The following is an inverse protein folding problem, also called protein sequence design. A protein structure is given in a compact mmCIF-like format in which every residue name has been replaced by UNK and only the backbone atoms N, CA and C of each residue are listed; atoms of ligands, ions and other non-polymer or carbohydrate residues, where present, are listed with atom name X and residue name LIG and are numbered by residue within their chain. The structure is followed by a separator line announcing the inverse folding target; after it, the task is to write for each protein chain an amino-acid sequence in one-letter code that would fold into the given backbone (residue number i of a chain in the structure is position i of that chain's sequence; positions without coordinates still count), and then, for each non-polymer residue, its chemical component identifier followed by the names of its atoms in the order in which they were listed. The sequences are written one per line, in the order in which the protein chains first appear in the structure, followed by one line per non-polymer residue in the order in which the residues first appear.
data_IF_133712146998
#
_entry.id   IF_133712146998
#
_cell.length_a   1.000
_cell.length_b   1.000
_cell.length_c   1.000
_cell.angle_alpha   90.00
_cell.angle_beta   90.00
_cell.angle_gamma   90.00
#
_symmetry.space_group_name_H-M   'P 1'
#
loop_
_entity.id
_entity.type
_entity.pdbx_description
1 polymer ?
#
# COMPACT_ATOMS: atom_id res chain seq x y z
N UNK A 1 -15.13 30.93 -1.62
CA UNK A 1 -15.92 30.60 -0.22
C UNK A 1 -15.78 29.28 0.11
N UNK A 2 -14.77 28.25 -0.54
CA UNK A 2 -15.40 27.17 -0.95
C UNK A 2 -14.71 25.56 -0.17
N UNK A 3 -13.83 26.08 0.72
CA UNK A 3 -12.53 25.06 1.44
C UNK A 3 -13.33 24.70 2.77
N UNK A 4 -13.95 25.27 3.05
CA UNK A 4 -14.45 24.66 4.63
C UNK A 4 -15.74 23.93 4.54
N UNK A 5 -16.39 23.57 3.09
CA UNK A 5 -17.74 22.83 2.79
C UNK A 5 -16.77 21.63 1.98
N UNK A 6 -15.78 21.84 1.55
CA UNK A 6 -15.23 20.10 0.79
C UNK A 6 -14.68 19.47 1.75
N UNK A 7 -13.86 20.05 3.00
CA UNK A 7 -13.39 19.92 4.28
C UNK A 7 -14.47 19.00 4.99
N UNK A 8 -15.77 19.03 5.17
CA UNK A 8 -17.00 18.35 5.72
C UNK A 8 -16.85 17.60 4.91
N UNK A 9 -17.47 18.24 3.67
CA UNK A 9 -17.88 17.01 2.90
C UNK A 9 -16.76 15.37 2.70
N UNK A 10 -15.32 15.79 2.94
CA UNK A 10 -14.51 14.46 3.24
C UNK A 10 -14.43 13.86 4.60
N UNK A 11 -14.82 14.54 5.30
CA UNK A 11 -15.23 14.38 6.86
C UNK A 11 -16.66 13.46 7.06
N UNK A 12 -17.69 13.86 6.17
CA UNK A 12 -18.96 13.21 6.56
C UNK A 12 -18.59 11.85 5.66
N UNK A 13 -18.40 11.78 4.53
CA UNK A 13 -17.72 10.67 4.04
C UNK A 13 -17.24 9.52 4.59
N UNK A 14 -15.90 10.04 5.81
CA UNK A 14 -15.09 9.13 5.94
C UNK A 14 -15.82 8.38 7.30
N UNK A 15 -16.63 9.34 7.47
CA UNK A 15 -17.39 9.16 9.17
C UNK A 15 -18.54 7.77 8.77
N UNK A 16 -18.89 8.74 7.29
CA UNK A 16 -19.84 7.26 6.53
C UNK A 16 -19.43 5.90 6.79
N UNK A 17 -18.33 5.74 5.49
CA UNK A 17 -17.98 4.45 5.12
C UNK A 17 -17.06 4.17 6.66
N UNK A 18 -16.47 4.97 7.91
CA UNK A 18 -16.05 4.48 8.81
C UNK A 18 -17.80 3.69 9.76
N UNK A 19 -18.27 4.61 9.65
CA UNK A 19 -19.82 3.66 10.43
C UNK A 19 -20.32 2.81 9.37
N UNK A 20 -20.57 2.55 8.30
CA UNK A 20 -20.93 1.43 7.27
C UNK A 20 -19.64 0.20 8.03
N UNK A 21 -18.47 0.22 7.83
CA UNK A 21 -17.51 -0.39 8.06
C UNK A 21 -17.89 -1.22 9.50
N UNK A 22 -17.70 -0.65 10.81
CA UNK A 22 -17.96 -0.69 11.70
C UNK A 22 -19.37 -1.51 11.83
N UNK A 23 -20.23 -1.07 11.36
CA UNK A 23 -21.88 -1.99 10.96
C UNK A 23 -21.47 -3.15 10.83
N UNK A 24 -20.86 -3.49 9.50
CA UNK A 24 -20.57 -4.68 8.36
C UNK A 24 -20.12 -5.51 9.54
N UNK A 25 -18.58 -5.19 10.18
CA UNK A 25 -17.71 -5.84 11.25
C UNK A 25 -18.70 -5.98 12.38
N UNK A 26 -19.40 -5.61 12.82
CA UNK A 26 -19.96 -5.65 14.17
C UNK A 26 -21.37 -6.81 13.28
N UNK A 27 -21.54 -6.53 12.28
CA UNK A 27 -22.81 -7.85 12.00
C UNK A 27 -22.35 -9.05 11.45
N UNK A 28 -20.76 -9.11 11.12
CA UNK A 28 -20.06 -10.41 11.03
C UNK A 28 -20.15 -11.10 12.34
N UNK A 29 -18.86 -10.35 13.02
CA UNK A 29 -18.84 -10.87 14.30
C UNK A 29 -20.12 -11.38 15.12
N UNK A 30 -20.76 -10.52 15.32
CA UNK A 30 -22.13 -10.87 16.01
C UNK A 30 -22.67 -12.40 16.24
N UNK A 31 -22.17 -12.96 15.17
CA UNK A 31 -22.60 -14.15 14.60
C UNK A 31 -21.36 -15.60 15.30
N UNK A 32 -20.20 -14.99 16.12
CA UNK A 32 -19.78 -15.63 16.61
C UNK A 32 -19.47 -14.92 18.15
N UNK A 33 -19.61 -16.10 19.18
CA UNK A 33 -19.31 -15.78 20.53
C UNK A 33 -17.72 -15.26 20.75
N UNK A 34 -17.48 -14.41 21.77
CA UNK A 34 -16.35 -14.38 22.13
C UNK A 34 -15.58 -15.33 22.73
N UNK A 35 -15.84 -16.41 23.22
CA UNK A 35 -15.18 -18.03 23.29
C UNK A 35 -14.70 -18.16 21.90
N UNK A 36 -15.41 -18.10 20.84
CA UNK A 36 -15.07 -18.79 19.41
C UNK A 36 -13.98 -18.16 19.41
N UNK A 37 -14.56 -16.97 19.27
CA UNK A 37 -12.56 -15.85 18.75
C UNK A 37 -11.61 -16.39 19.36
N UNK A 38 -11.40 -16.35 21.13
CA UNK A 38 -11.07 -17.17 21.56
C UNK A 38 -9.79 -18.30 21.37
N UNK A 39 -10.95 -19.04 21.02
CA UNK A 39 -10.57 -20.75 20.72
C UNK A 39 -9.82 -20.84 19.83
N UNK A 40 -10.25 -19.91 18.45
CA UNK A 40 -9.70 -19.65 17.05
C UNK A 40 -7.98 -19.22 17.45
N UNK A 41 -7.91 -18.24 18.02
CA UNK A 41 -6.92 -17.79 18.08
C UNK A 41 -5.88 -18.47 18.87
N UNK A 42 -6.52 -18.95 19.98
CA UNK A 42 -5.27 -20.19 20.61
C UNK A 42 -4.87 -21.14 19.92
N UNK A 43 -6.34 -21.95 18.88
CA UNK A 43 -5.71 -23.12 17.81
C UNK A 43 -5.14 -22.45 16.69
N UNK A 44 -4.19 -21.16 16.56
CA UNK A 44 -3.13 -20.84 15.98
C UNK A 44 -1.91 -21.73 15.88
N UNK A 45 -1.23 -22.43 15.54
CA UNK A 45 -0.01 -23.15 16.07
C UNK A 45 1.35 -21.73 15.84
N UNK A 46 1.97 -22.15 16.73
CA UNK A 46 3.35 -21.41 16.93
C UNK A 46 4.20 -21.73 15.25
N UNK A 47 4.30 -22.03 14.77
CA UNK A 47 4.76 -21.85 13.80
C UNK A 47 4.43 -20.99 12.64
N UNK A 48 3.19 -21.11 12.36
CA UNK A 48 2.10 -19.85 11.66
C UNK A 48 2.79 -18.74 12.17
N UNK A 49 2.52 -18.32 13.51
CA UNK A 49 2.97 -17.30 14.37
C UNK A 49 4.53 -17.01 14.16
N UNK A 50 5.47 -17.87 13.72
CA UNK A 50 6.54 -17.36 13.42
C UNK A 50 6.59 -16.81 11.82
N UNK A 51 5.63 -17.56 10.92
CA UNK A 51 6.04 -17.47 9.62
C UNK A 51 5.03 -15.69 9.69
N UNK A 52 4.21 -15.26 10.02
CA UNK A 52 3.71 -14.53 10.24
C UNK A 52 4.34 -13.25 10.89
N UNK A 53 5.23 -13.36 11.72
CA UNK A 53 6.88 -12.52 12.18
C UNK A 53 7.68 -12.57 11.08
N UNK A 54 8.18 -13.71 10.43
CA UNK A 54 9.00 -13.67 9.27
C UNK A 54 8.85 -12.95 7.93
N UNK A 55 7.64 -13.09 7.75
CA UNK A 55 6.94 -12.08 6.43
C UNK A 55 6.65 -10.77 6.84
N UNK A 56 6.24 -10.55 8.01
CA UNK A 56 6.16 -8.89 8.38
C UNK A 56 7.46 -8.43 8.83
N UNK A 57 8.45 -9.25 8.96
CA UNK A 57 9.68 -8.48 9.17
C UNK A 57 9.99 -8.56 7.61
N UNK A 58 10.19 -9.34 6.61
CA UNK A 58 10.81 -9.63 5.24
C UNK A 58 10.03 -8.21 4.64
N UNK A 59 8.78 -7.86 4.76
CA UNK A 59 7.50 -6.87 4.65
C UNK A 59 8.74 -5.31 4.97
N UNK A 60 9.09 -4.80 6.34
CA UNK A 60 9.53 -3.75 6.47
C UNK A 60 10.91 -3.31 5.93
N UNK A 61 11.46 -5.15 5.19
CA UNK A 61 12.62 -4.54 4.80
C UNK A 61 12.37 -4.08 3.53
N UNK A 62 11.83 -4.85 2.80
CA UNK A 62 10.89 -4.56 1.40
C UNK A 62 10.81 -2.69 1.18
N UNK A 63 10.17 -2.38 2.45
CA UNK A 63 9.17 -0.73 2.64
C UNK A 63 10.90 0.08 3.06
N UNK A 64 11.85 -0.88 3.39
CA UNK A 64 12.87 0.26 3.62
C UNK A 64 13.98 -0.21 2.34
N UNK A 65 13.86 -0.62 1.48
CA UNK A 65 14.48 -1.02 0.48
C UNK A 65 13.96 -0.27 -0.10
N UNK A 66 12.85 0.12 -0.56
CA UNK A 66 12.08 1.54 -1.27
C UNK A 66 12.74 2.83 -0.86
N UNK A 67 12.64 3.15 0.40
CA UNK A 67 12.90 4.45 0.93
C UNK A 67 14.62 4.32 0.04
N UNK A 68 15.16 3.34 0.68
CA UNK A 68 16.55 3.56 -0.10
C UNK A 68 16.60 3.70 -1.81
N UNK A 69 15.77 3.06 -2.50
CA UNK A 69 15.98 3.25 -4.01
C UNK A 69 15.00 4.92 -4.16
N UNK A 70 14.20 5.38 -3.21
CA UNK A 70 13.81 6.71 -3.88
C UNK A 70 14.81 8.06 -3.31
N UNK A 71 15.84 7.54 -2.33
CA UNK A 71 16.92 7.86 -2.08
C UNK A 71 17.96 8.52 -3.10
N UNK A 72 17.99 6.99 -3.65
CA UNK A 72 19.04 6.69 -4.71
C UNK A 72 18.79 7.49 -6.09
N UNK A 73 17.42 7.55 -5.92
CA UNK A 73 17.06 8.54 -7.28
C UNK A 73 17.05 9.63 -7.12
N UNK A 74 17.30 10.27 -6.06
CA UNK A 74 17.31 11.62 -5.84
C UNK A 74 18.55 12.26 -5.30
N UNK A 75 19.79 11.09 -5.58
CA UNK A 75 20.95 11.13 -5.80
C UNK A 75 21.81 11.04 -4.61
N UNK A 76 20.88 11.18 -3.25
CA UNK A 76 21.18 11.17 -2.00
C UNK A 76 21.65 9.74 -1.56
N UNK A 77 22.73 9.86 0.07
CA UNK A 77 23.16 8.65 0.23
C UNK A 77 22.85 8.84 2.03
N UNK A 78 22.23 7.84 2.33
CA UNK A 78 22.41 7.74 3.55
C UNK A 78 22.61 6.24 4.26
N UNK A 79 23.09 6.06 5.32
CA UNK A 79 23.85 4.96 6.06
C UNK A 79 22.09 4.24 6.20
N UNK A 80 21.71 3.02 5.76
CA UNK A 80 21.30 1.94 6.29
C UNK A 80 20.12 2.08 7.05
N UNK A 81 20.71 1.95 8.22
CA UNK A 81 20.23 1.82 9.85
C UNK A 81 19.37 2.84 9.65
N UNK A 82 19.79 4.57 9.57
CA UNK A 82 19.17 5.72 9.16
C UNK A 82 17.34 5.09 8.83
N UNK A 83 17.85 4.69 6.96
CA UNK A 83 17.06 4.77 6.00
C UNK A 83 15.96 3.57 6.67
N UNK A 84 16.41 2.43 7.14
CA UNK A 84 15.41 1.22 8.00
C UNK A 84 14.49 2.10 9.44
N UNK A 85 15.53 2.75 10.36
CA UNK A 85 14.62 3.70 11.38
C UNK A 85 13.58 4.78 10.74
N UNK A 86 13.57 5.34 9.84
CA UNK A 86 12.69 6.14 8.88
C UNK A 86 11.71 5.48 8.43
N UNK A 87 11.85 4.64 7.84
CA UNK A 87 10.93 3.80 7.11
C UNK A 87 10.09 2.73 8.36
N UNK A 88 10.81 2.04 9.31
CA UNK A 88 10.08 1.11 10.01
C UNK A 88 9.16 2.53 11.11
N UNK A 89 9.40 3.54 11.12
CA UNK A 89 8.82 4.72 12.45
C UNK A 89 7.55 4.92 11.61
N UNK A 90 7.99 5.90 10.30
CA UNK A 90 6.91 6.28 9.19
C UNK A 90 5.83 5.05 9.29
N UNK A 91 6.21 4.21 8.52
CA UNK A 91 5.59 2.81 8.44
C UNK A 91 4.44 2.27 8.92
N UNK A 92 5.13 2.10 10.40
CA UNK A 92 4.27 1.63 11.47
C UNK A 92 3.09 2.81 12.30
N UNK A 93 3.91 4.15 12.30
CA UNK A 93 2.62 4.90 12.08
C UNK A 93 1.68 5.49 11.35
N UNK A 94 1.89 4.78 10.08
CA UNK A 94 1.25 5.06 8.76
C UNK A 94 -0.25 3.94 9.07
N UNK A 95 0.41 2.46 9.12
CA UNK A 95 -0.16 1.53 9.80
C UNK A 95 -1.32 1.64 10.37
N UNK A 96 -1.17 2.36 11.55
CA UNK A 96 -1.82 1.82 12.67
C UNK A 96 -2.89 3.44 12.73
N UNK A 97 -2.69 4.70 12.76
CA UNK A 97 -3.10 5.70 12.41
C UNK A 97 -3.98 6.25 11.81
N UNK A 98 -3.71 5.75 10.12
CA UNK A 98 -4.54 5.99 8.93
C UNK A 98 -3.78 7.67 8.27
N UNK A 99 -4.13 8.04 7.56
CA UNK A 99 -4.18 9.04 6.80
C UNK A 99 -2.71 9.21 6.25
N UNK A 100 -2.26 8.11 5.84
CA UNK A 100 -0.70 7.99 5.76
C UNK A 100 -0.02 9.31 5.48
N UNK A 101 -0.41 9.71 4.45
CA UNK A 101 0.17 11.38 4.14
C UNK A 101 0.12 12.07 5.00
N UNK A 102 -0.49 12.10 6.16
CA UNK A 102 -0.28 13.41 6.97
C UNK A 102 0.20 12.82 7.94
N UNK A 103 0.22 11.64 8.09
CA UNK A 103 0.59 11.10 9.91
C UNK A 103 2.17 10.25 9.52
N UNK A 104 1.90 9.13 8.67
CA UNK A 104 3.31 8.64 8.31
C UNK A 104 4.15 9.52 7.32
N UNK A 105 3.76 10.27 6.37
CA UNK A 105 4.53 11.46 5.67
C UNK A 105 5.08 12.38 6.34
N UNK A 106 4.55 12.66 7.72
CA UNK A 106 4.64 14.23 8.71
C UNK A 106 6.04 13.73 9.52
N UNK A 107 5.99 12.24 9.49
CA UNK A 107 7.13 11.56 10.39
C UNK A 107 8.22 11.19 9.87
N UNK A 108 8.48 10.86 8.65
CA UNK A 108 9.30 10.39 7.65
C UNK A 108 10.09 11.95 7.46
N UNK A 109 9.20 12.95 7.16
CA UNK A 109 9.55 14.26 6.78
C UNK A 109 10.14 14.90 8.20
N UNK A 110 10.10 14.79 9.53
CA UNK A 110 10.77 14.75 10.80
C UNK A 110 11.55 14.12 10.93
N UNK A 111 11.88 12.99 10.55
CA UNK A 111 13.26 12.06 10.70
C UNK A 111 14.02 12.47 9.35
N UNK A 112 14.30 12.41 8.43
CA UNK A 112 14.35 13.14 7.27
C UNK A 112 15.41 14.22 7.04
N UNK A 113 14.46 14.99 7.65
CA UNK A 113 14.92 16.42 8.13
C UNK A 113 15.91 16.75 9.30
N UNK A 114 15.64 15.78 10.15
CA UNK A 114 16.51 15.89 11.53
C UNK A 114 17.96 15.50 10.78
N UNK A 115 17.70 14.38 9.73
CA UNK A 115 19.00 13.92 9.11
C UNK A 115 19.83 14.73 7.82
N UNK A 116 19.17 16.23 7.49
CA UNK A 116 19.85 17.27 6.45
C UNK A 116 18.86 16.61 5.38
N UNK A 117 17.72 16.28 5.14
CA UNK A 117 17.30 16.51 3.78
C UNK A 117 16.72 17.49 3.88
N UNK A 118 16.36 18.32 2.85
CA UNK A 118 15.40 19.45 2.36
C UNK A 118 13.51 19.00 2.62
N UNK A 119 13.12 19.92 2.41
CA UNK A 119 11.61 19.24 2.29
C UNK A 119 11.46 19.25 1.08
N UNK A 120 11.99 19.72 -0.06
CA UNK A 120 11.39 19.29 -1.24
C UNK A 120 12.30 18.06 -1.84
N UNK A 121 13.49 17.52 -0.99
CA UNK A 121 14.21 15.98 -1.08
C UNK A 121 13.08 15.43 -0.32
N UNK A 122 12.43 15.74 0.73
CA UNK A 122 12.11 14.42 1.42
C UNK A 122 10.25 14.38 0.95
N UNK A 123 9.96 15.35 0.25
CA UNK A 123 8.67 15.57 -0.62
C UNK A 123 8.85 14.54 -1.93
N UNK A 124 9.77 14.68 -2.94
CA UNK A 124 10.12 13.62 -3.50
C UNK A 124 10.93 12.17 -3.27
N UNK A 125 11.01 11.50 -2.51
CA UNK A 125 11.11 10.55 -1.43
C UNK A 125 9.51 9.75 -1.20
N UNK A 126 8.60 10.84 -0.77
CA UNK A 126 7.26 10.36 -0.28
C UNK A 126 6.97 10.26 -1.95
N UNK A 127 6.90 10.47 -2.62
CA UNK A 127 6.19 10.86 -3.81
C UNK A 127 6.54 9.60 -4.58
N UNK A 128 7.81 9.34 -4.90
CA UNK A 128 8.48 8.05 -5.27
C UNK A 128 7.69 6.82 -4.03
N UNK A 129 7.88 6.75 -3.11
CA UNK A 129 7.14 5.69 -2.56
C UNK A 129 5.81 5.79 -2.40
N UNK A 130 5.27 6.53 -2.38
CA UNK A 130 3.09 6.20 -2.74
C UNK A 130 3.00 6.01 -3.95
N UNK A 131 3.63 6.58 -5.10
CA UNK A 131 4.09 6.21 -6.85
C UNK A 131 4.05 4.45 -7.04
N UNK A 132 5.15 4.33 -6.00
CA UNK A 132 5.33 2.56 -6.12
C UNK A 132 4.45 1.81 -5.48
N UNK A 133 3.33 2.12 -4.77
CA UNK A 133 2.43 1.43 -4.22
C UNK A 133 1.35 1.68 -4.72
N UNK A 134 1.01 3.40 -5.16
CA UNK A 134 -0.24 3.58 -6.49
C UNK A 134 0.02 2.46 -7.74
N UNK A 135 1.36 2.17 -8.48
CA UNK A 135 1.60 1.42 -9.67
C UNK A 135 1.22 0.27 -9.35
N UNK A 136 1.82 -0.47 -7.57
CA UNK A 136 1.47 -1.92 -7.88
C UNK A 136 0.29 -2.11 -7.42
N UNK A 137 -0.63 -1.83 -7.09
CA UNK A 137 -2.31 -1.85 -6.22
C UNK A 137 -2.42 -1.56 -7.68
N UNK A 138 -2.58 -0.46 -8.72
CA UNK A 138 -3.13 -0.42 -10.00
C UNK A 138 -2.88 -1.38 -10.15
N UNK A 139 -1.90 -2.09 -10.97
CA UNK A 139 -0.96 -3.75 -11.37
C UNK A 139 -1.88 -4.92 -11.03
N UNK A 140 -1.64 -4.74 -9.96
CA UNK A 140 -2.09 -6.13 -9.02
C UNK A 140 -3.51 -6.32 -9.22
N UNK A 141 -4.23 -5.22 -8.74
CA UNK A 141 -6.05 -4.96 -8.87
C UNK A 141 -6.73 -5.06 -9.84
N UNK A 142 -5.92 -4.33 -11.30
CA UNK A 142 -5.96 -4.69 -12.60
C UNK A 142 -6.13 -5.81 -13.71
N UNK A 143 -4.95 -7.35 -13.11
CA UNK A 143 -4.72 -8.08 -13.24
C UNK A 143 -5.88 -8.84 -12.54
N UNK A 144 -6.20 -8.79 -11.36
CA UNK A 144 -6.98 -9.86 -10.54
C UNK A 144 -8.10 -9.17 -10.64
N UNK A 145 -8.51 -8.28 -11.68
CA UNK A 145 -10.07 -8.05 -11.98
C UNK A 145 -10.31 -8.85 -13.52
N UNK A 146 -9.16 -8.48 -14.24
CA UNK A 146 -9.08 -9.39 -15.53
C UNK A 146 -8.65 -10.59 -15.68
N UNK A 147 -8.33 -11.04 -14.99
CA UNK A 147 -7.79 -12.58 -14.92
C UNK A 147 -8.89 -13.68 -14.46
N UNK A 148 -10.20 -13.16 -14.62
CA UNK A 148 -11.38 -13.78 -14.39
C UNK A 148 -11.70 -13.80 -12.95
N UNK A 149 -12.72 -13.18 -12.38
CA UNK A 149 -12.88 -13.35 -10.76
C UNK A 149 -12.90 -14.94 -9.98
N UNK A 150 -11.62 -14.89 -9.76
CA UNK A 150 -11.69 -16.53 -9.67
C UNK A 150 -11.62 -16.97 -8.22
N UNK A 151 -12.92 -16.56 -7.77
CA UNK A 151 -12.71 -16.64 -6.26
C UNK A 151 -14.10 -16.08 -6.01
N UNK A 152 -14.13 -15.47 -4.43
CA UNK A 152 -15.09 -14.30 -3.81
C UNK A 152 -15.74 -13.40 -4.34
N UNK A 153 -14.91 -12.75 -5.74
CA UNK A 153 -15.29 -11.55 -6.27
C UNK A 153 -16.18 -11.90 -6.98
N UNK A 154 -16.45 -13.15 -7.51
CA UNK A 154 -17.46 -13.78 -8.25
C UNK A 154 -18.95 -13.96 -7.91
N UNK A 155 -19.21 -13.67 -6.39
CA UNK A 155 -20.31 -14.15 -5.47
C UNK A 155 -20.60 -12.45 -5.56
N UNK A 156 -20.36 -11.50 -6.12
CA UNK A 156 -20.64 -10.26 -5.87
C UNK A 156 -20.98 -9.83 -7.22
N UNK A 157 -22.53 -9.67 -7.59
CA UNK A 157 -22.99 -9.22 -9.27
C UNK A 157 -22.83 -8.73 -9.80
N UNK A 158 -22.25 -7.33 -9.22
CA UNK A 158 -22.09 -6.35 -9.88
C UNK A 158 -20.50 -6.45 -10.32
N UNK A 159 -19.58 -7.16 -9.76
CA UNK A 159 -18.06 -7.22 -9.97
C UNK A 159 -17.90 -8.26 -11.09
N UNK A 160 -18.91 -9.12 -11.25
CA UNK A 160 -19.07 -10.42 -12.46
C UNK A 160 -19.05 -9.44 -13.61
N UNK A 161 -20.03 -8.58 -13.80
CA UNK A 161 -20.25 -7.78 -14.79
C UNK A 161 -19.45 -6.95 -15.44
N UNK A 162 -19.15 -6.07 -14.24
CA UNK A 162 -18.45 -4.80 -14.89
C UNK A 162 -17.37 -4.27 -14.08
N UNK A 163 -16.69 -5.33 -13.58
CA UNK A 163 -15.66 -5.47 -12.51
C UNK A 163 -14.76 -5.61 -13.24
N UNK A 164 -14.17 -5.96 -14.94
CA UNK A 164 -13.39 -5.97 -16.08
C UNK A 164 -12.75 -4.65 -16.50
N UNK A 165 -13.87 -3.48 -16.60
CA UNK A 165 -13.90 -2.16 -16.54
C UNK A 165 -12.70 -1.62 -15.87
N UNK A 166 -12.99 -1.54 -14.98
CA UNK A 166 -12.20 -0.34 -13.68
C UNK A 166 -10.75 -1.44 -13.75
N UNK A 167 -10.68 -2.81 -14.00
CA UNK A 167 -9.32 -3.50 -14.31
C UNK A 167 -8.77 -3.10 -15.28
N UNK A 168 -9.81 -3.25 -16.68
CA UNK A 168 -8.95 -2.75 -18.04
C UNK A 168 -7.95 -1.26 -17.76
N UNK A 169 -9.20 -0.18 -16.84
CA UNK A 169 -8.38 1.12 -16.93
C UNK A 169 -7.48 1.26 -16.00
N UNK A 170 -7.13 0.49 -14.65
CA UNK A 170 -6.25 0.51 -13.63
C UNK A 170 -5.09 -0.21 -14.41
N UNK A 171 -5.03 -0.90 -15.55
CA UNK A 171 -3.89 -1.63 -16.44
C UNK A 171 -3.67 -0.36 -17.48
N UNK A 172 -4.32 0.20 -17.54
CA UNK A 172 -4.20 1.02 -18.79
C UNK A 172 -3.25 2.54 -18.57
N UNK A 173 -3.51 2.59 -17.14
CA UNK A 173 -2.92 2.96 -16.18
C UNK A 173 -1.15 2.66 -16.00
N UNK A 174 -1.30 1.86 -15.67
CA UNK A 174 0.28 1.43 -15.32
C UNK A 174 1.04 1.45 -16.59
N UNK A 175 0.43 0.87 -17.99
CA UNK A 175 0.90 1.06 -19.16
C UNK A 175 1.63 2.57 -19.73
N UNK A 176 0.62 3.27 -19.40
CA UNK A 176 0.98 4.56 -19.90
C UNK A 176 1.80 5.06 -18.87
N UNK A 177 1.51 5.03 -17.31
CA UNK A 177 3.30 4.90 -16.67
C UNK A 177 4.32 4.67 -17.05
N UNK A 178 4.37 3.45 -17.44
CA UNK A 178 5.21 2.90 -17.96
C UNK A 178 6.17 3.36 -19.38
N UNK A 179 4.98 3.61 -20.06
CA UNK A 179 5.56 4.36 -22.18
C UNK A 179 6.26 6.18 -21.31
N UNK A 180 5.29 6.64 -20.45
CA UNK A 180 5.83 7.76 -20.31
C UNK A 180 7.25 7.66 -19.41
N UNK A 181 7.48 6.70 -18.55
CA UNK A 181 8.90 6.14 -17.55
C UNK A 181 10.04 5.83 -18.66
N UNK A 182 9.36 5.25 -19.95
CA UNK A 182 10.79 4.82 -20.92
C UNK A 182 10.74 5.95 -21.64
N UNK A 183 9.88 6.94 -22.18
CA UNK A 183 10.26 8.04 -23.01
C UNK A 183 10.74 9.33 -22.47
N UNK A 184 11.04 9.33 -21.06
CA UNK A 184 12.03 10.07 -20.44
C UNK A 184 11.56 11.49 -19.98
N UNK A 185 10.28 11.71 -20.40
CA UNK A 185 9.54 12.80 -20.46
C UNK A 185 9.00 13.11 -19.07
N UNK A 186 9.52 14.30 -18.75
CA UNK A 186 9.30 15.16 -17.22
C UNK A 186 7.58 15.91 -17.72
N UNK A 187 6.61 15.61 -16.73
CA UNK A 187 5.63 16.23 -16.91
C UNK A 187 5.41 17.23 -15.87
N UNK A 188 4.71 18.17 -16.44
CA UNK A 188 4.72 19.81 -15.77
C UNK A 188 3.52 19.63 -15.29
N UNK A 189 3.67 19.45 -13.81
CA UNK A 189 2.34 19.18 -12.88
C UNK A 189 2.19 20.71 -12.07
N UNK A 190 1.54 21.65 -12.57
CA UNK A 190 1.52 22.80 -11.82
C UNK A 190 2.97 23.53 -11.59
N UNK A 191 3.62 23.46 -12.58
CA UNK A 191 4.96 25.07 -13.27
C UNK A 191 5.99 24.12 -12.52
N UNK A 192 5.76 22.45 -11.99
CA UNK A 192 7.32 22.03 -10.98
C UNK A 192 7.40 20.82 -12.24
N UNK A 193 8.51 20.44 -13.28
CA UNK A 193 8.95 19.82 -13.78
C UNK A 193 9.02 17.96 -13.26
N UNK A 194 8.01 17.28 -12.87
CA UNK A 194 8.05 16.11 -12.51
C UNK A 194 8.54 15.41 -13.47
N UNK A 195 9.64 14.45 -13.01
CA UNK A 195 9.98 13.76 -13.70
C UNK A 195 9.90 12.41 -13.61
N UNK A 196 9.37 11.59 -14.30
CA UNK A 196 9.34 9.98 -13.79
C UNK A 196 10.73 9.46 -13.96
N UNK A 197 10.25 8.42 -13.00
CA UNK A 197 11.83 7.18 -12.38
C UNK A 197 11.75 7.05 -14.39
N UNK A 198 13.30 6.87 -14.43
CA UNK A 198 13.55 6.39 -15.79
C UNK A 198 12.69 4.43 -15.48
N UNK A 199 13.32 3.75 -16.34
CA UNK A 199 12.47 2.39 -16.93
C UNK A 199 13.20 1.28 -15.63
N UNK A 200 14.60 1.68 -15.05
CA UNK A 200 15.04 0.96 -14.48
C UNK A 200 14.69 0.90 -12.96
N UNK A 201 13.81 2.12 -12.53
CA UNK A 201 13.31 2.28 -11.45
C UNK A 201 11.75 2.26 -11.58
N UNK A 202 11.48 2.28 -12.64
CA UNK A 202 9.84 1.43 -12.53
C UNK A 202 10.34 0.20 -12.64
N UNK A 203 10.61 -0.73 -13.40
CA UNK A 203 10.66 -2.23 -12.43
C UNK A 203 10.88 -2.66 -10.96
N UNK A 204 11.51 -1.42 -10.45
CA UNK A 204 11.73 -1.81 -9.47
C UNK A 204 10.85 -1.37 -8.94
N UNK A 205 9.93 -0.49 -9.34
CA UNK A 205 8.68 -0.15 -7.85
C UNK A 205 7.80 -1.17 -8.23
N UNK A 206 7.25 -1.79 -9.37
CA UNK A 206 6.82 -3.04 -9.37
C UNK A 206 7.03 -3.89 -8.73
N UNK A 207 8.34 -4.51 -8.92
CA UNK A 207 8.88 -5.69 -7.98
C UNK A 207 8.78 -5.62 -6.52
N UNK A 208 9.11 -4.39 -6.26
CA UNK A 208 9.16 -3.74 -4.70
C UNK A 208 7.57 -3.91 -4.46
N UNK A 209 6.73 -3.10 -5.17
CA UNK A 209 5.40 -3.26 -4.64
C UNK A 209 4.50 -4.85 -4.39
N UNK A 210 5.27 -5.41 -5.67
CA UNK A 210 4.76 -6.88 -5.91
C UNK A 210 4.97 -7.85 -4.48
N UNK A 211 6.63 -7.73 -4.39
CA UNK A 211 6.90 -8.76 -3.06
C UNK A 211 6.43 -7.62 -1.57
N UNK A 212 6.08 -6.65 -1.61
CA UNK A 212 5.00 -5.60 -0.23
C UNK A 212 3.54 -6.40 -0.30
N UNK A 213 2.50 -6.36 -1.54
CA UNK A 213 1.45 -7.37 -1.67
C UNK A 213 1.70 -8.90 -1.25
N UNK A 214 2.76 -9.42 -1.82
CA UNK A 214 3.39 -10.73 -1.71
C UNK A 214 3.00 -11.25 0.49
N UNK A 215 3.84 -10.29 0.46
CA UNK A 215 4.59 -10.34 2.30
C UNK A 215 3.54 -9.97 2.78
N UNK A 216 2.40 -8.61 2.66
CA UNK A 216 1.49 -9.03 2.98
C UNK A 216 0.29 -10.10 3.09
N UNK A 217 0.31 -10.60 2.33
CA UNK A 217 -0.88 -11.57 1.99
C UNK A 217 -0.49 -12.87 2.43
N UNK A 218 1.06 -12.90 2.39
CA UNK A 218 1.87 -14.40 3.39
C UNK A 218 1.35 -14.15 4.96
N UNK A 219 1.54 -13.03 5.51
CA UNK A 219 1.16 -12.71 6.91
C UNK A 219 -0.55 -12.92 7.04
N UNK A 220 -1.47 -12.91 5.90
CA UNK A 220 -2.62 -12.88 6.58
C UNK A 220 -2.95 -14.16 6.51
N UNK A 221 -2.19 -14.99 5.42
CA UNK A 221 -2.40 -16.55 4.83
C UNK A 221 -1.92 -17.27 6.20
N UNK A 222 -0.79 -17.16 6.58
CA UNK A 222 -0.29 -17.69 7.65
C UNK A 222 -0.92 -17.79 9.06
N UNK A 223 -1.79 -16.92 9.54
CA UNK A 223 -3.14 -16.31 10.16
C UNK A 223 -4.15 -17.15 9.81
N UNK A 224 -4.63 -18.01 9.18
CA UNK A 224 -5.89 -18.23 8.28
C UNK A 224 -5.69 -19.50 8.87
N UNK A 225 -6.75 -20.45 9.54
CA UNK A 225 -7.01 -21.48 10.34
C UNK A 225 -7.37 -22.26 8.95
N UNK A 226 -6.88 -23.54 8.84
CA UNK A 226 -7.84 -24.40 7.77
C UNK A 226 -7.72 -23.90 6.19
N UNK A 227 -6.47 -23.05 5.95
CA UNK A 227 -6.52 -22.60 4.53
C UNK A 227 -5.43 -23.22 3.50
N UNK A 228 -6.22 -23.86 2.33
CA UNK A 228 -5.42 -24.63 1.41
C UNK A 228 -5.18 -23.31 0.51
N UNK A 229 -3.66 -24.00 -0.29
CA UNK A 229 -3.08 -23.36 -0.97
C UNK A 229 -4.11 -22.63 -1.93
N UNK A 230 -5.08 -23.09 -2.54
CA UNK A 230 -6.19 -23.37 -3.64
C UNK A 230 -6.73 -21.72 -3.20
N UNK A 231 -7.01 -21.52 -2.29
CA UNK A 231 -7.88 -19.87 -2.25
C UNK A 231 -6.69 -18.72 -2.86
N UNK A 232 -5.79 -18.82 -3.24
CA UNK A 232 -4.86 -17.89 -4.30
C UNK A 232 -5.09 -18.27 -5.34
#
# INVERSE_FOLDING_TARGET
MDLPVKKRAVQLIGLAITAFAVYFLHKEISQYSFAEIRGAVADIPYWRLLLALLFTTVNYAILTLNDGLALKYIGKKLHWAKIGFASFVSNAISFNLGMSVLTGGSARYGIYSAYGLSVSETAKVLGFCDLTIGLGSAGILGLLLLSEPAGTIARIPLLKEWGKIPGFLLLLFVFFAALLSWSGKSIKVKGEDISLPPLKYFIAQIMISGADYFCASMVLFSLLPGSDISIF
#
